data_IF_434636518022
#
_entry.id   IF_434636518022
#
_cell.length_a   1.000
_cell.length_b   1.000
_cell.length_c   1.000
_cell.angle_alpha   90.00
_cell.angle_beta   90.00
_cell.angle_gamma   90.00
#
_symmetry.space_group_name_H-M   'P 1'
#
loop_
_entity.id
_entity.type
_entity.pdbx_description
1 polymer ?
#
# COMPACT_ATOMS: atom_id res chain seq x y z
N UNK A 1 -22.15 -7.23 2.82
CA UNK A 1 -22.90 -8.72 2.03
C UNK A 1 -22.40 -9.67 1.27
N UNK A 2 -22.26 -11.00 2.03
CA UNK A 2 -21.12 -12.05 1.27
C UNK A 2 -21.28 -11.86 -0.29
N UNK A 3 -22.34 -11.80 -0.93
CA UNK A 3 -22.58 -11.56 -2.30
C UNK A 3 -22.06 -10.15 -3.28
N UNK A 4 -21.18 -9.73 -2.35
CA UNK A 4 -20.69 -8.19 -2.84
C UNK A 4 -19.46 -8.84 -3.22
N UNK A 5 -19.01 -9.78 -2.00
CA UNK A 5 -17.24 -10.38 -2.35
C UNK A 5 -17.16 -11.49 -3.22
N UNK A 6 -18.57 -12.11 -3.31
CA UNK A 6 -18.35 -13.26 -4.81
C UNK A 6 -18.27 -12.40 -5.98
N UNK A 7 -19.29 -11.76 -5.70
CA UNK A 7 -19.16 -10.94 -7.19
C UNK A 7 -18.22 -10.09 -7.60
N UNK A 8 -17.20 -9.60 -6.93
CA UNK A 8 -16.01 -8.80 -6.68
C UNK A 8 -15.12 -10.13 -7.62
N UNK A 9 -14.95 -11.24 -6.87
CA UNK A 9 -13.94 -12.42 -7.41
C UNK A 9 -14.23 -13.03 -8.40
N UNK A 10 -15.82 -13.08 -8.66
CA UNK A 10 -16.21 -13.17 -10.18
C UNK A 10 -15.59 -12.65 -11.32
N UNK A 11 -15.67 -11.11 -11.11
CA UNK A 11 -15.06 -10.16 -11.92
C UNK A 11 -14.05 -10.31 -12.38
N UNK A 12 -13.18 -10.25 -11.27
CA UNK A 12 -11.53 -10.63 -11.46
C UNK A 12 -11.08 -11.25 -12.47
N UNK A 13 -11.69 -12.80 -12.24
CA UNK A 13 -12.15 -13.63 -12.66
C UNK A 13 -11.84 -14.03 -14.39
N UNK A 14 -13.38 -13.36 -14.26
CA UNK A 14 -13.49 -12.31 -16.16
C UNK A 14 -12.24 -11.66 -16.57
N UNK A 15 -11.95 -10.27 -15.48
CA UNK A 15 -10.91 -9.63 -16.19
C UNK A 15 -9.53 -10.75 -16.14
N UNK A 16 -9.26 -11.69 -15.85
CA UNK A 16 -8.02 -12.22 -16.18
C UNK A 16 -7.99 -13.55 -17.26
N UNK A 17 -8.93 -13.64 -17.70
CA UNK A 17 -9.24 -14.29 -18.45
C UNK A 17 -9.47 -13.80 -20.01
N UNK A 18 -10.42 -12.41 -20.29
CA UNK A 18 -10.69 -11.69 -21.07
C UNK A 18 -9.80 -10.31 -21.44
N UNK A 19 -9.06 -10.23 -20.34
CA UNK A 19 -7.82 -9.25 -20.74
C UNK A 19 -8.32 -7.70 -21.26
N UNK A 20 -9.84 -7.50 -20.47
CA UNK A 20 -10.37 -5.98 -21.29
C UNK A 20 -10.13 -5.24 -19.84
N UNK A 21 -10.07 -4.15 -20.34
CA UNK A 21 -9.92 -2.91 -19.28
C UNK A 21 -11.56 -2.53 -18.71
N UNK A 22 -11.55 -2.33 -17.03
CA UNK A 22 -12.44 -2.37 -16.72
C UNK A 22 -12.47 -1.24 -15.74
N UNK A 23 -13.53 -0.31 -16.24
CA UNK A 23 -13.98 0.96 -15.14
C UNK A 23 -14.91 0.69 -14.34
N UNK A 24 -14.73 0.19 -13.07
CA UNK A 24 -15.48 -0.12 -11.79
C UNK A 24 -15.97 1.56 -11.15
N UNK A 25 -16.70 1.53 -10.46
CA UNK A 25 -17.27 3.21 -10.42
C UNK A 25 -17.50 2.54 -8.25
N UNK A 26 -17.13 2.95 -7.31
CA UNK A 26 -17.77 2.65 -6.35
C UNK A 26 -17.72 3.85 -5.33
N UNK A 27 -18.34 4.35 -3.72
CA UNK A 27 -18.02 5.15 -3.22
C UNK A 27 -17.25 4.80 -2.04
N UNK A 28 -16.88 3.53 -1.83
CA UNK A 28 -16.16 3.26 -0.79
C UNK A 28 -14.48 3.05 -1.40
N UNK A 29 -13.54 3.39 -0.94
CA UNK A 29 -12.21 3.21 -1.30
C UNK A 29 -11.28 2.01 -0.77
N UNK A 30 -11.76 1.44 0.05
CA UNK A 30 -11.32 0.26 0.06
C UNK A 30 -11.76 -1.04 -0.53
N UNK A 31 -13.04 -1.10 -1.28
CA UNK A 31 -13.55 -1.82 -2.43
C UNK A 31 -12.20 -1.27 -3.47
N UNK A 32 -12.02 -0.14 -4.05
CA UNK A 32 -11.09 0.67 -4.95
C UNK A 32 -10.14 -0.16 -4.80
N UNK A 33 -9.31 0.17 -4.23
CA UNK A 33 -7.97 -0.72 -3.02
C UNK A 33 -7.90 -1.88 -3.57
N UNK A 34 -9.04 -2.80 -3.28
CA UNK A 34 -8.82 -4.19 -3.52
C UNK A 34 -9.14 -4.80 -4.98
N UNK A 35 -9.65 -4.38 -5.85
CA UNK A 35 -10.02 -4.02 -6.92
C UNK A 35 -9.56 -3.16 -8.67
N UNK A 36 -8.78 -2.47 -8.38
CA UNK A 36 -7.96 -1.21 -9.00
C UNK A 36 -6.71 -1.03 -9.35
N UNK A 37 -5.91 -1.19 -10.33
CA UNK A 37 -4.61 -1.01 -10.53
C UNK A 37 -4.37 0.65 -10.05
N UNK A 38 -5.24 1.51 -10.95
CA UNK A 38 -5.14 2.67 -10.67
C UNK A 38 -6.48 3.23 -10.34
N UNK A 39 -6.71 4.42 -9.74
CA UNK A 39 -8.08 4.85 -8.64
C UNK A 39 -7.88 6.35 -9.00
N UNK A 40 -9.17 6.79 -9.95
CA UNK A 40 -9.59 8.13 -10.11
C UNK A 40 -10.94 8.69 -8.99
N UNK A 41 -9.89 9.54 -8.03
CA UNK A 41 -11.14 10.04 -7.41
C UNK A 41 -11.99 11.44 -8.06
N UNK A 42 -13.00 11.96 -7.65
CA UNK A 42 -13.80 12.65 -8.42
C UNK A 42 -14.79 13.59 -7.39
N UNK A 43 -14.87 14.86 -7.61
CA UNK A 43 -15.90 15.61 -6.80
C UNK A 43 -15.95 16.58 -7.72
N UNK A 44 -17.17 17.04 -7.26
CA UNK A 44 -18.32 18.03 -8.26
C UNK A 44 -18.03 17.57 -9.82
N UNK A 45 -18.30 16.55 -10.36
CA UNK A 45 -17.75 16.29 -11.95
C UNK A 45 -16.85 16.63 -12.52
N UNK A 46 -15.83 16.60 -11.23
CA UNK A 46 -14.32 16.63 -12.31
C UNK A 46 -13.37 15.70 -11.57
N UNK A 47 -12.37 15.33 -12.20
CA UNK A 47 -11.21 14.28 -11.67
C UNK A 47 -10.30 15.34 -10.66
N UNK A 48 -10.28 14.79 -9.42
CA UNK A 48 -9.32 16.02 -8.86
C UNK A 48 -7.83 15.06 -8.10
N UNK A 49 -8.05 13.84 -8.53
CA UNK A 49 -6.04 12.78 -8.54
C UNK A 49 -6.15 11.53 -9.16
N UNK A 50 -5.47 10.97 -9.87
CA UNK A 50 -5.74 9.85 -10.17
C UNK A 50 -4.84 9.26 -9.95
N UNK A 51 -4.39 8.24 -9.19
CA UNK A 51 -2.99 7.80 -8.98
C UNK A 51 -3.21 5.70 -8.65
N UNK A 52 -1.83 5.25 -8.29
CA UNK A 52 -1.66 3.90 -7.66
C UNK A 52 -2.53 4.64 -5.82
N UNK A 53 -3.26 3.24 -5.63
CA UNK A 53 -3.76 3.30 -4.27
C UNK A 53 -2.86 3.79 -3.18
N UNK A 54 -1.68 3.52 -3.54
CA UNK A 54 -0.18 4.15 -2.55
C UNK A 54 -0.24 5.20 -2.73
N UNK A 55 0.20 6.15 -4.13
CA UNK A 55 0.03 7.76 -3.94
C UNK A 55 -0.77 8.61 -3.36
N UNK A 56 -2.08 7.45 -3.37
CA UNK A 56 -3.46 8.52 -3.30
C UNK A 56 -3.48 8.88 -1.41
N UNK A 57 -2.70 7.79 -1.45
CA UNK A 57 -2.47 7.60 0.34
C UNK A 57 -1.51 8.54 0.86
N UNK A 58 -0.55 8.49 -0.40
CA UNK A 58 1.36 8.86 0.46
C UNK A 58 1.24 10.48 0.44
N UNK A 59 0.51 10.81 -0.92
CA UNK A 59 0.64 11.92 -1.54
C UNK A 59 -0.88 12.70 -2.19
N UNK A 60 -1.85 12.57 -1.14
CA UNK A 60 -3.13 12.88 -1.36
C UNK A 60 -2.84 15.02 -2.19
N UNK A 61 -3.36 14.88 -2.93
CA UNK A 61 -3.49 16.37 -4.25
C UNK A 61 -4.43 17.35 -3.15
N UNK A 62 -5.57 17.10 -2.74
CA UNK A 62 -6.25 17.99 -1.86
C UNK A 62 -6.76 17.36 -0.29
N UNK A 63 -7.07 18.11 0.09
CA UNK A 63 -7.21 17.71 1.76
C UNK A 63 -8.66 16.80 1.64
N UNK A 64 -9.63 17.11 0.29
CA UNK A 64 -10.60 16.30 0.25
C UNK A 64 -9.87 14.48 -0.18
N UNK A 65 -9.33 14.52 -0.98
CA UNK A 65 -8.33 13.01 -0.99
C UNK A 65 -7.73 12.47 0.29
N UNK A 66 -7.18 13.82 1.00
CA UNK A 66 -6.76 13.01 1.96
C UNK A 66 -7.92 12.51 3.24
N UNK A 67 -8.97 13.32 3.38
CA UNK A 67 -10.21 13.00 3.96
C UNK A 67 -10.81 11.80 3.86
N UNK A 68 -10.90 11.45 1.92
CA UNK A 68 -11.22 10.19 1.29
C UNK A 68 -10.64 9.44 1.95
N UNK A 69 -9.01 9.11 1.89
CA UNK A 69 -7.99 8.05 2.22
C UNK A 69 -7.83 7.92 3.95
N UNK A 70 -8.24 8.67 4.48
CA UNK A 70 -7.83 9.20 6.36
C UNK A 70 -8.15 7.31 7.10
N UNK A 71 -9.19 6.71 6.76
CA UNK A 71 -9.91 5.52 6.70
C UNK A 71 -9.23 4.20 6.74
N UNK A 72 -8.44 3.94 5.45
CA UNK A 72 -7.55 3.53 5.45
C UNK A 72 -6.75 2.97 5.66
N UNK A 73 -6.57 0.95 5.91
CA UNK A 73 -5.31 0.40 6.87
C UNK A 73 -3.77 0.43 5.63
N UNK A 74 -3.62 1.63 5.78
CA UNK A 74 -2.46 1.92 5.62
C UNK A 74 -1.41 0.57 5.18
N UNK A 75 -1.28 -0.14 6.46
CA UNK A 75 -0.31 -1.26 5.74
C UNK A 75 -0.96 -2.35 4.94
N UNK A 76 -2.39 -2.50 4.54
CA UNK A 76 -2.52 -3.16 3.34
C UNK A 76 -2.22 -2.53 1.83
N UNK A 77 -2.18 -1.06 1.80
CA UNK A 77 -1.55 -0.22 0.39
C UNK A 77 -0.05 -0.23 0.83
N UNK A 78 0.60 0.49 1.46
CA UNK A 78 1.77 0.36 1.82
C UNK A 78 2.63 -0.89 0.94
N UNK A 79 3.97 -0.12 0.43
CA UNK A 79 4.96 -1.57 -0.08
C UNK A 79 6.42 -1.22 1.19
N UNK A 80 6.74 -2.55 1.32
CA UNK A 80 8.31 -2.28 1.46
C UNK A 80 9.03 -0.94 1.23
N UNK A 81 8.92 -0.89 -0.01
CA UNK A 81 10.01 0.45 -0.70
C UNK A 81 9.23 1.70 -0.22
N UNK A 82 8.06 1.45 0.46
CA UNK A 82 7.43 3.39 0.65
C UNK A 82 7.95 3.60 1.94
N UNK A 83 8.28 2.52 2.97
CA UNK A 83 8.33 2.54 4.28
C UNK A 83 9.98 2.29 4.64
N UNK A 84 10.63 1.83 3.50
CA UNK A 84 12.31 1.45 3.83
C UNK A 84 12.91 2.79 4.26
N UNK A 85 14.22 2.57 4.96
CA UNK A 85 15.17 3.87 4.87
C UNK A 85 16.67 3.43 4.38
N UNK A 86 17.47 3.86 3.85
CA UNK A 86 18.38 3.86 3.12
C UNK A 86 19.26 2.53 4.17
N UNK A 87 19.58 1.58 2.95
CA UNK A 87 20.23 0.29 3.88
C UNK A 87 21.66 0.64 4.94
N UNK A 88 21.62 0.29 6.04
CA UNK A 88 22.63 0.31 6.96
C UNK A 88 24.08 -0.56 6.60
N UNK A 89 25.36 -0.38 7.18
CA UNK A 89 26.47 -1.45 5.75
C UNK A 89 25.86 -2.85 7.39
N UNK A 90 24.74 -3.18 8.01
CA UNK A 90 24.68 -4.51 8.47
C UNK A 90 23.56 -5.30 7.46
N UNK A 91 22.83 -4.31 7.31
CA UNK A 91 22.02 -5.11 5.96
C UNK A 91 21.68 -6.25 5.54
N UNK A 92 22.79 -6.60 5.04
CA UNK A 92 23.29 -7.75 4.93
C UNK A 92 22.86 -9.11 4.92
N UNK A 93 22.71 -9.36 6.69
CA UNK A 93 23.00 -10.00 7.58
C UNK A 93 21.09 -9.99 7.91
N UNK A 94 20.48 -9.28 7.52
CA UNK A 94 19.08 -9.44 7.73
C UNK A 94 18.22 -10.17 6.92
N UNK A 95 17.00 -10.47 7.81
CA UNK A 95 15.92 -11.32 6.49
C UNK A 95 15.33 -10.57 5.27
N UNK A 96 15.09 -11.17 4.11
CA UNK A 96 15.39 -10.44 2.97
C UNK A 96 13.60 -10.19 2.72
N UNK A 97 13.03 -9.25 2.77
CA UNK A 97 11.81 -8.83 1.62
C UNK A 97 12.02 -8.28 0.44
N UNK A 98 10.72 -8.25 -0.38
CA UNK A 98 10.71 -8.27 -1.86
C UNK A 98 10.14 -6.53 -1.84
N UNK A 99 10.63 -5.51 -2.15
CA UNK A 99 10.25 -3.98 -2.26
C UNK A 99 8.76 -3.93 -2.53
N UNK A 100 8.29 -4.43 -3.35
CA UNK A 100 6.64 -4.45 -3.61
C UNK A 100 5.60 -5.15 -2.52
N UNK A 101 6.45 -5.93 -1.28
CA UNK A 101 5.73 -6.61 -0.49
C UNK A 101 4.63 -5.92 0.06
N UNK A 102 3.42 -5.74 1.17
CA UNK A 102 2.47 -5.04 1.59
C UNK A 102 3.12 -5.10 2.67
N UNK A 103 2.88 -3.92 3.58
CA UNK A 103 3.25 -4.02 4.88
C UNK A 103 2.61 -5.18 5.85
N UNK A 104 1.16 -5.08 5.54
CA UNK A 104 0.51 -5.99 6.20
C UNK A 104 1.08 -7.64 5.84
N UNK A 105 1.55 -7.81 4.78
CA UNK A 105 1.79 -9.49 4.79
C UNK A 105 2.82 -9.96 5.35
N UNK A 106 4.47 -9.12 5.97
CA UNK A 106 5.18 -8.80 7.05
C UNK A 106 4.92 -8.74 8.24
N UNK A 107 4.22 -7.87 8.47
CA UNK A 107 3.67 -6.74 10.05
C UNK A 107 4.15 -7.28 11.38
N UNK A 108 3.68 -8.55 11.40
CA UNK A 108 3.53 -9.47 12.47
C UNK A 108 4.94 -10.22 12.32
N UNK A 109 5.27 -10.47 12.03
CA UNK A 109 6.75 -11.26 11.75
C UNK A 109 7.77 -10.36 12.19
N UNK A 110 7.87 -9.18 11.65
CA UNK A 110 9.14 -8.26 11.53
C UNK A 110 8.87 -7.64 13.24
N UNK A 111 7.55 -7.33 13.56
CA UNK A 111 7.30 -7.10 15.05
C UNK A 111 8.17 -8.16 16.05
N UNK A 112 7.55 -9.63 15.77
CA UNK A 112 7.83 -10.64 17.04
C UNK A 112 9.46 -10.79 16.84
N UNK A 113 9.76 -10.98 15.71
CA UNK A 113 11.30 -10.77 15.46
C UNK A 113 12.37 -9.82 16.26
N UNK A 114 11.82 -9.06 16.22
CA UNK A 114 12.45 -7.50 16.76
C UNK A 114 13.29 -7.24 15.79
N UNK A 115 13.64 -7.74 14.48
CA UNK A 115 14.88 -7.20 14.24
C UNK A 115 14.53 -6.55 12.65
N UNK A 116 15.72 -5.64 12.36
CA UNK A 116 14.95 -5.10 10.97
C UNK A 116 15.43 -5.97 9.76
N UNK A 117 14.29 -5.54 8.66
CA UNK A 117 14.38 -6.81 7.51
C UNK A 117 15.14 -5.59 6.47
N UNK A 118 15.99 -6.23 5.36
CA UNK A 118 16.24 -5.93 4.44
C UNK A 118 15.44 -5.90 2.94
N UNK A 119 15.47 -4.84 2.81
CA UNK A 119 14.23 -4.69 1.38
C UNK A 119 15.21 -4.69 0.61
N UNK A 120 14.47 -5.36 -0.74
CA UNK A 120 15.37 -5.99 -1.88
C UNK A 120 14.70 -5.63 -3.48
N UNK A 121 15.23 -5.12 -4.18
CA UNK A 121 14.79 -5.19 -5.63
C UNK A 121 14.22 -6.59 -6.09
N UNK A 122 13.82 -6.29 -7.20
CA UNK A 122 13.71 -7.62 -8.20
C UNK A 122 14.87 -8.48 -8.80
N UNK A 123 16.09 -7.96 -8.26
CA UNK A 123 17.36 -8.53 -9.10
C UNK A 123 18.10 -9.35 -7.87
N UNK A 124 17.33 -8.99 -5.97
CA UNK A 124 17.72 -9.23 -5.37
C UNK A 124 19.14 -8.47 -4.66
N UNK A 125 19.49 -7.30 -4.95
CA UNK A 125 20.06 -6.52 -4.53
C UNK A 125 19.12 -5.41 -3.24
N UNK A 126 20.15 -5.15 -2.40
CA UNK A 126 19.44 -4.50 -0.59
C UNK A 126 19.29 -2.82 -1.44
N UNK A 127 18.25 -2.63 -1.48
CA UNK A 127 18.34 -1.04 -1.47
C UNK A 127 17.87 -0.21 -0.26
N UNK A 128 17.22 -1.16 0.63
CA UNK A 128 16.89 -0.31 1.97
C UNK A 128 16.43 -1.36 3.01
N UNK A 129 16.21 -0.84 4.27
CA UNK A 129 15.85 -1.44 5.61
C UNK A 129 14.79 -1.04 5.88
N UNK A 130 14.27 -1.55 6.42
CA UNK A 130 13.06 -1.41 7.83
C UNK A 130 13.05 -2.18 8.51
N UNK A 131 13.15 -0.80 9.87
CA UNK A 131 12.97 -0.91 11.72
C UNK A 131 11.82 -1.78 11.74
N UNK A 132 11.33 -2.59 12.53
CA UNK A 132 10.26 -3.13 12.91
C UNK A 132 9.69 -1.82 14.10
N UNK A 133 10.29 -0.95 14.43
CA UNK A 133 9.68 0.56 15.12
C UNK A 133 8.75 1.24 13.95
N UNK A 134 9.35 1.62 12.99
CA UNK A 134 8.61 2.01 11.62
C UNK A 134 7.21 1.14 11.32
N UNK A 135 7.20 0.18 11.39
CA UNK A 135 6.15 -0.63 11.01
C UNK A 135 4.64 -0.29 12.22
N UNK A 136 5.69 -0.33 13.47
CA UNK A 136 4.81 -0.26 14.84
C UNK A 136 4.21 1.23 14.95
N UNK A 137 4.90 2.66 14.28
CA UNK A 137 4.29 4.07 14.08
C UNK A 137 3.35 3.55 13.23
N UNK A 138 3.46 3.00 11.86
CA UNK A 138 2.42 2.89 10.83
C UNK A 138 1.33 2.40 11.58
N UNK A 139 1.04 1.44 12.13
CA UNK A 139 0.58 0.21 12.39
C UNK A 139 -0.25 1.13 13.68
N UNK A 140 0.31 1.93 14.08
CA UNK A 140 -0.82 2.43 15.26
C UNK A 140 -0.95 4.29 15.28
N UNK A 141 -1.06 4.16 13.91
CA UNK A 141 -1.44 5.91 13.25
C UNK A 141 -0.72 7.03 13.70
N UNK A 142 0.71 6.39 14.27
CA UNK A 142 1.67 8.01 14.82
C UNK A 142 2.28 8.47 13.50
N UNK A 143 1.92 9.42 13.13
CA UNK A 143 2.83 10.27 11.54
C UNK A 143 3.73 10.27 12.23
N UNK A 144 4.68 10.34 11.72
CA UNK A 144 5.81 10.93 11.19
C UNK A 144 5.54 12.13 10.09
N UNK A 145 5.56 13.13 10.68
CA UNK A 145 5.82 14.57 10.38
C UNK A 145 6.59 14.41 9.16
N UNK A 146 6.48 15.45 8.18
CA UNK A 146 7.54 15.35 7.15
C UNK A 146 8.97 16.10 8.18
N UNK A 147 9.99 15.46 7.90
CA UNK A 147 11.28 15.50 8.52
C UNK A 147 11.61 17.11 7.91
N UNK A 148 11.70 18.08 9.02
CA UNK A 148 12.03 19.32 8.33
C UNK A 148 12.89 19.63 7.47
#
# INVERSE_FOLDING_TARGET
PLIRREMQTELMRLQSVLKKTIVFITHDFDEAIRLADRIAIMKDGSIIQIGTPEELVINPATDYVAEFTSDVNRAKVLSARSLMQPASKGASGFERIEATAKIASFAAAIVDSAKPYAVVDGHGEIIGEIAPRTVVDLLSGKERGPAP
#
